data_IF_153054481401
#
_entry.id   IF_153054481401
#
_cell.length_a   1.000
_cell.length_b   1.000
_cell.length_c   1.000
_cell.angle_alpha   90.00
_cell.angle_beta   90.00
_cell.angle_gamma   90.00
#
_symmetry.space_group_name_H-M   'P 1'
#
loop_
_entity.id
_entity.type
_entity.pdbx_description
1 polymer ?
#
# COMPACT_ATOMS: atom_id res chain seq x y z
N UNK A 1 18.42 80.90 15.61
CA UNK A 1 18.74 79.50 15.89
C UNK A 1 17.75 78.79 15.46
N UNK A 2 17.85 78.27 14.57
CA UNK A 2 16.54 77.45 14.29
C UNK A 2 16.90 76.15 14.53
N UNK A 3 15.39 74.83 14.76
CA UNK A 3 15.38 73.78 15.60
C UNK A 3 15.92 72.78 14.76
N UNK A 4 16.65 72.14 14.80
CA UNK A 4 16.97 70.58 13.68
C UNK A 4 15.80 70.07 13.88
N UNK A 5 15.11 69.55 13.00
CA UNK A 5 13.95 68.51 13.49
C UNK A 5 14.43 67.14 13.49
N UNK A 6 13.80 66.32 14.10
CA UNK A 6 13.91 65.02 14.73
C UNK A 6 13.44 64.46 13.53
N UNK A 7 14.22 63.72 12.81
CA UNK A 7 14.04 62.44 12.11
C UNK A 7 13.72 61.22 13.19
N UNK A 8 12.62 60.65 13.16
CA UNK A 8 12.14 59.44 13.99
C UNK A 8 12.69 58.48 12.58
N UNK A 9 13.36 57.78 13.27
CA UNK A 9 13.99 56.71 12.28
C UNK A 9 13.17 55.48 12.20
N UNK A 10 12.26 54.98 11.13
CA UNK A 10 11.31 54.28 11.15
C UNK A 10 11.62 52.93 11.53
N UNK A 11 10.86 52.13 11.96
CA UNK A 11 11.29 50.81 12.57
C UNK A 11 11.41 50.22 11.24
N UNK A 12 12.49 48.97 11.28
CA UNK A 12 13.00 48.12 10.62
C UNK A 12 11.69 47.37 9.94
N UNK A 13 11.44 47.04 8.50
CA UNK A 13 10.56 46.59 7.76
C UNK A 13 10.32 44.97 8.27
N UNK A 14 8.71 44.75 8.84
CA UNK A 14 9.12 43.21 10.00
C UNK A 14 9.86 41.82 8.62
N UNK A 15 10.75 41.59 9.29
CA UNK A 15 11.67 40.44 8.80
C UNK A 15 10.28 38.97 8.38
N UNK A 16 10.32 39.34 7.20
CA UNK A 16 9.33 38.46 6.43
C UNK A 16 9.75 36.95 6.85
N UNK A 17 9.55 36.15 8.04
CA UNK A 17 10.13 35.02 8.36
C UNK A 17 8.88 34.40 7.05
N UNK A 18 9.18 33.90 5.91
CA UNK A 18 8.27 32.95 4.77
C UNK A 18 9.25 31.94 5.65
N UNK A 19 8.53 31.14 5.87
CA UNK A 19 9.24 29.58 5.80
C UNK A 19 9.57 29.10 4.43
N UNK A 20 10.89 29.01 4.52
CA UNK A 20 11.50 28.68 2.77
C UNK A 20 10.91 27.15 2.70
N UNK A 21 9.17 27.22 2.32
CA UNK A 21 8.56 25.88 1.49
C UNK A 21 9.67 25.43 0.47
N UNK A 22 9.99 23.74 0.69
CA UNK A 22 11.25 23.23 -0.33
C UNK A 22 10.48 23.90 -1.36
N UNK A 23 11.08 24.38 -2.48
CA UNK A 23 10.35 24.57 -4.27
C UNK A 23 9.74 23.17 -4.66
N UNK A 24 9.88 21.76 -4.36
CA UNK A 24 9.53 20.62 -4.61
C UNK A 24 9.22 19.68 -3.31
N UNK A 25 8.17 19.68 -3.29
CA UNK A 25 7.75 17.98 -2.17
C UNK A 25 8.81 17.34 -3.02
N UNK A 26 9.33 16.25 -1.96
CA UNK A 26 10.14 15.19 -2.14
C UNK A 26 9.19 14.04 -3.27
N UNK A 27 9.27 13.25 -4.22
CA UNK A 27 8.71 12.87 -5.33
C UNK A 27 7.55 11.45 -4.79
N UNK A 28 8.30 11.41 -3.39
CA UNK A 28 7.37 10.43 -2.42
C UNK A 28 5.94 10.98 -2.15
N UNK A 29 5.84 12.43 -2.21
CA UNK A 29 4.82 13.47 -2.29
C UNK A 29 3.95 13.40 -2.65
N UNK A 30 3.72 12.72 -4.20
CA UNK A 30 2.48 12.42 -5.42
C UNK A 30 2.46 10.81 -4.72
N UNK A 31 3.09 9.89 -3.84
CA UNK A 31 2.15 9.30 -3.68
C UNK A 31 1.02 8.77 -2.69
N UNK A 32 1.19 10.05 -2.03
CA UNK A 32 0.26 10.00 -1.11
C UNK A 32 -1.25 10.97 -1.58
N UNK A 33 -1.39 10.68 -2.83
CA UNK A 33 -2.91 10.56 -3.20
C UNK A 33 -3.65 9.67 -3.31
N UNK A 34 -5.05 10.20 -3.03
CA UNK A 34 -5.90 9.01 -3.67
C UNK A 34 -5.91 8.34 -4.03
N UNK A 35 -5.84 8.69 -5.48
CA UNK A 35 -5.63 7.58 -6.44
C UNK A 35 -4.33 6.83 -6.97
N UNK A 36 -3.26 7.21 -6.55
CA UNK A 36 -2.31 6.53 -6.42
C UNK A 36 -1.98 5.60 -5.28
N UNK A 37 -2.44 5.55 -3.96
CA UNK A 37 -2.73 5.03 -3.44
C UNK A 37 -3.70 4.20 -3.37
N UNK A 38 -4.34 4.08 -3.58
CA UNK A 38 -5.68 2.92 -4.12
C UNK A 38 -5.23 1.83 -5.15
N UNK A 39 -4.51 2.45 -6.31
CA UNK A 39 -4.11 1.85 -7.18
C UNK A 39 -2.69 0.95 -6.57
N UNK A 40 -2.17 1.03 -5.79
CA UNK A 40 -1.28 0.60 -5.12
C UNK A 40 -1.45 -0.48 -4.37
N UNK A 41 -2.19 -0.14 -3.74
CA UNK A 41 -3.34 -1.13 -2.69
C UNK A 41 -3.83 -2.43 -3.38
N UNK A 42 -4.58 -2.27 -4.40
CA UNK A 42 -5.23 -2.59 -5.60
C UNK A 42 -4.03 -3.91 -6.05
N UNK A 43 -3.04 -3.64 -6.81
CA UNK A 43 -1.84 -4.39 -6.97
C UNK A 43 -1.28 -4.82 -5.70
N UNK A 44 -1.07 -4.33 -4.57
CA UNK A 44 -0.75 -5.04 -3.41
C UNK A 44 -1.67 -6.60 -3.16
N UNK A 45 -3.16 -6.18 -3.63
CA UNK A 45 -3.73 -7.48 -2.80
C UNK A 45 -3.78 -8.08 -3.97
N UNK A 46 -3.70 -7.79 -5.28
CA UNK A 46 -3.52 -8.80 -6.26
C UNK A 46 -2.17 -9.91 -6.60
N UNK A 47 -1.12 -9.00 -6.40
CA UNK A 47 0.08 -9.98 -6.09
C UNK A 47 -0.07 -10.59 -4.31
N UNK A 48 -0.59 -10.40 -3.56
CA UNK A 48 -0.91 -11.53 -2.45
C UNK A 48 -1.42 -12.81 -3.19
N UNK A 49 -2.72 -12.02 -3.81
CA UNK A 49 -3.52 -13.59 -3.90
C UNK A 49 -2.60 -14.26 -4.89
N UNK A 50 -2.12 -13.52 -6.05
CA UNK A 50 -1.01 -14.42 -6.35
C UNK A 50 0.13 -15.87 -5.83
N UNK A 51 0.82 -14.47 -4.83
CA UNK A 51 1.60 -15.22 -3.62
C UNK A 51 1.08 -16.67 -2.78
N UNK A 52 -0.01 -16.12 -2.29
CA UNK A 52 -0.90 -17.18 -1.73
C UNK A 52 -1.21 -18.26 -2.69
N UNK A 53 -1.53 -18.27 -3.76
CA UNK A 53 -1.32 -19.40 -5.33
C UNK A 53 0.16 -19.92 -5.01
N UNK A 54 1.03 -19.34 -5.66
CA UNK A 54 2.50 -19.51 -5.81
C UNK A 54 2.59 -20.57 -4.25
N UNK A 55 2.39 -19.95 -3.26
CA UNK A 55 2.49 -21.08 -1.79
C UNK A 55 2.13 -22.21 -2.01
N UNK A 56 0.94 -22.37 -2.26
CA UNK A 56 0.16 -23.58 -2.29
C UNK A 56 0.80 -24.43 -3.47
N UNK A 57 1.76 -24.01 -4.47
CA UNK A 57 2.11 -24.71 -5.66
C UNK A 57 3.28 -25.47 -5.02
N UNK A 58 4.31 -24.37 -4.07
CA UNK A 58 5.47 -24.82 -3.92
C UNK A 58 5.36 -26.37 -2.90
N UNK A 59 3.96 -26.12 -1.91
CA UNK A 59 3.96 -26.94 -1.20
C UNK A 59 3.41 -28.35 -1.43
N UNK A 60 2.75 -28.46 -2.89
CA UNK A 60 2.70 -29.45 -3.48
C UNK A 60 3.97 -29.88 -4.21
N UNK A 61 4.62 -29.24 -4.74
CA UNK A 61 6.02 -29.93 -5.42
C UNK A 61 6.66 -30.71 -4.24
N UNK A 62 6.72 -29.85 -3.09
CA UNK A 62 7.47 -30.46 -1.78
C UNK A 62 6.81 -31.72 -1.32
N UNK A 63 5.81 -31.67 -1.16
CA UNK A 63 4.88 -33.31 -0.98
C UNK A 63 4.97 -34.40 -2.26
N UNK A 64 5.12 -33.95 -3.42
CA UNK A 64 5.96 -34.58 -4.66
C UNK A 64 7.19 -35.00 -4.08
N UNK A 65 8.27 -34.50 -3.86
CA UNK A 65 9.09 -34.19 -3.79
C UNK A 65 9.59 -35.57 -2.45
N UNK A 66 8.50 -34.99 -1.55
CA UNK A 66 8.90 -36.32 -0.67
C UNK A 66 8.27 -37.45 -0.30
N UNK A 67 7.61 -37.43 -1.49
CA UNK A 67 6.56 -39.21 -1.62
C UNK A 67 7.28 -40.12 -2.44
N UNK A 68 8.30 -39.01 -3.73
CA UNK A 68 9.05 -39.65 -4.14
C UNK A 68 10.72 -40.19 -3.28
N UNK A 69 10.83 -39.93 -2.21
CA UNK A 69 11.79 -39.85 -2.01
C UNK A 69 11.48 -40.74 -0.25
N UNK A 70 10.73 -41.10 0.43
CA UNK A 70 9.60 -41.77 1.00
C UNK A 70 8.94 -43.13 0.84
N UNK A 71 10.14 -44.10 1.35
CA UNK A 71 9.68 -45.94 0.42
C UNK A 71 8.48 -46.50 1.22
N UNK A 72 7.45 -45.55 2.55
CA UNK A 72 6.55 -46.04 3.20
C UNK A 72 5.78 -45.91 4.24
N UNK A 73 5.58 -44.18 3.47
CA UNK A 73 4.11 -43.43 4.06
C UNK A 73 3.55 -42.81 3.05
N UNK A 74 2.66 -43.60 2.49
CA UNK A 74 1.73 -42.63 1.44
C UNK A 74 0.67 -42.25 1.87
N UNK A 75 0.33 -41.47 3.30
CA UNK A 75 -0.23 -40.47 3.98
C UNK A 75 -1.47 -40.03 2.44
N UNK A 76 -2.51 -40.07 2.14
CA UNK A 76 -3.28 -40.16 1.22
C UNK A 76 -3.95 -38.42 1.20
N UNK A 77 -2.59 -37.54 0.42
CA UNK A 77 -2.65 -36.21 0.60
C UNK A 77 -3.99 -36.17 -0.97
N UNK A 78 -4.89 -35.46 -0.40
CA UNK A 78 -6.09 -34.67 -1.09
C UNK A 78 -5.60 -34.09 -2.45
N UNK A 79 -5.54 -34.63 -3.99
CA UNK A 79 -4.97 -34.13 -4.72
C UNK A 79 -3.63 -34.09 -5.52
N UNK A 80 -2.52 -34.85 -4.60
CA UNK A 80 -1.11 -34.66 -4.87
C UNK A 80 -1.53 -35.78 -6.40
N UNK A 81 -1.77 -37.20 -6.51
CA UNK A 81 -2.15 -37.95 -7.73
C UNK A 81 -2.47 -37.04 -8.62
N UNK A 82 -3.34 -36.11 -8.58
CA UNK A 82 -4.19 -35.01 -9.82
C UNK A 82 -2.97 -34.25 -9.92
N UNK A 83 -2.26 -33.42 -9.19
CA UNK A 83 -1.40 -32.18 -9.64
C UNK A 83 -0.33 -33.60 -10.70
N UNK A 84 0.39 -34.83 -9.82
CA UNK A 84 1.33 -35.48 -10.74
C UNK A 84 1.07 -36.03 -12.76
N UNK A 85 -0.53 -36.52 -11.94
CA UNK A 85 -0.89 -36.45 -13.39
C UNK A 85 -0.56 -35.54 -14.34
N UNK A 86 -1.35 -34.01 -13.74
CA UNK A 86 -0.98 -32.86 -14.36
C UNK A 86 -0.02 -32.29 -14.87
N UNK A 87 0.70 -32.81 -14.61
CA UNK A 87 2.63 -32.43 -14.91
C UNK A 87 2.62 -33.34 -15.75
N UNK A 88 2.55 -34.91 -15.38
CA UNK A 88 3.19 -35.82 -16.91
C UNK A 88 1.78 -35.45 -17.83
N UNK A 89 0.68 -35.20 -17.61
CA UNK A 89 -0.16 -35.13 -18.92
C UNK A 89 0.46 -33.94 -19.97
N UNK A 90 0.71 -33.02 -19.37
CA UNK A 90 1.35 -31.67 -19.83
C UNK A 90 3.07 -31.76 -20.46
N UNK A 91 3.49 -32.61 -20.11
CA UNK A 91 4.81 -33.52 -20.28
C UNK A 91 5.63 -32.51 -19.41
N UNK A 92 5.27 -31.58 -18.62
CA UNK A 92 6.10 -30.66 -17.16
C UNK A 92 6.93 -30.98 -16.40
N UNK A 93 8.22 -31.37 -17.10
CA UNK A 93 9.57 -32.02 -16.10
C UNK A 93 9.39 -31.05 -14.96
N UNK A 94 9.16 -32.21 -14.04
CA UNK A 94 8.98 -31.79 -12.34
C UNK A 94 10.32 -30.77 -11.84
N UNK A 95 11.70 -31.43 -12.54
CA UNK A 95 12.40 -30.52 -11.86
C UNK A 95 12.54 -29.33 -12.42
N UNK A 96 12.59 -28.56 -13.52
CA UNK A 96 12.80 -27.79 -14.44
C UNK A 96 11.30 -27.13 -13.74
N UNK A 97 10.02 -27.68 -13.18
CA UNK A 97 9.16 -26.70 -12.90
C UNK A 97 9.56 -26.33 -11.23
N UNK A 98 10.17 -26.92 -10.33
CA UNK A 98 10.66 -26.95 -9.37
C UNK A 98 11.51 -25.72 -9.35
N UNK A 99 12.12 -25.73 -10.46
CA UNK A 99 13.28 -24.34 -10.02
C UNK A 99 12.58 -23.23 -10.68
N UNK A 100 11.68 -23.47 -11.73
CA UNK A 100 11.14 -22.05 -12.57
C UNK A 100 10.01 -21.42 -11.29
N UNK A 101 9.15 -22.45 -10.07
CA UNK A 101 8.43 -21.54 -8.95
C UNK A 101 8.72 -21.23 -7.95
N UNK A 102 10.12 -22.05 -7.83
CA UNK A 102 11.28 -21.19 -6.80
C UNK A 102 12.06 -19.56 -7.64
N UNK A 103 12.27 -19.74 -8.72
CA UNK A 103 12.18 -18.17 -8.81
C UNK A 103 11.60 -17.55 -8.92
N UNK A 104 10.16 -17.62 -9.93
CA UNK A 104 8.84 -17.20 -9.78
C UNK A 104 8.60 -16.10 -8.30
N UNK A 105 8.91 -17.29 -7.27
CA UNK A 105 8.37 -16.71 -6.20
C UNK A 105 9.60 -15.71 -5.07
N UNK A 106 11.00 -16.40 -5.57
CA UNK A 106 11.64 -14.76 -5.41
C UNK A 106 11.07 -13.50 -5.89
N UNK A 107 11.03 -13.56 -7.31
CA UNK A 107 10.17 -12.63 -7.85
C UNK A 107 9.44 -12.15 -6.99
N UNK A 108 8.36 -12.59 -6.99
CA UNK A 108 6.95 -12.03 -6.13
C UNK A 108 7.50 -11.30 -4.98
N UNK A 109 8.33 -12.10 -4.49
CA UNK A 109 9.28 -11.49 -2.83
C UNK A 109 9.33 -10.23 -3.22
N UNK A 110 10.32 -10.13 -4.24
CA UNK A 110 10.71 -8.89 -4.61
C UNK A 110 10.33 -8.09 -4.66
N UNK A 111 8.89 -7.73 -5.52
CA UNK A 111 7.82 -7.38 -6.02
C UNK A 111 7.23 -6.79 -4.53
N UNK A 112 6.95 -7.72 -3.73
CA UNK A 112 5.75 -7.77 -2.67
C UNK A 112 7.10 -6.67 -1.92
N UNK A 113 8.07 -6.69 -1.47
CA UNK A 113 9.00 -5.74 -0.78
C UNK A 113 9.09 -4.18 -1.43
N UNK A 114 9.04 -4.15 -2.81
CA UNK A 114 8.96 -2.61 -3.89
C UNK A 114 7.15 -2.12 -3.34
N UNK A 115 6.82 -3.04 -3.55
CA UNK A 115 5.30 -2.57 -3.19
C UNK A 115 4.93 -1.60 -1.84
N UNK A 116 5.71 -2.30 -1.04
CA UNK A 116 5.34 -2.28 0.27
C UNK A 116 6.58 -0.89 0.98
N UNK A 117 7.18 -0.64 0.20
CA UNK A 117 8.43 0.48 1.04
C UNK A 117 7.56 2.15 0.47
N UNK A 118 6.57 2.43 0.12
CA UNK A 118 6.28 3.43 0.33
C UNK A 118 5.08 3.45 1.44
N UNK A 119 5.14 2.46 2.18
CA UNK A 119 4.06 2.08 3.18
C UNK A 119 5.00 2.60 4.72
N UNK A 120 6.38 2.13 4.37
CA UNK A 120 7.25 2.57 5.46
C UNK A 120 6.94 3.56 6.34
N UNK A 121 6.51 4.67 5.45
CA UNK A 121 6.37 6.18 5.96
C UNK A 121 5.02 5.83 7.10
N UNK A 122 4.48 4.70 7.14
CA UNK A 122 3.29 4.70 8.57
C UNK A 122 3.82 4.42 9.58
N UNK A 123 4.97 3.17 9.47
CA UNK A 123 5.39 2.41 10.64
C UNK A 123 6.59 2.93 11.05
N UNK A 124 7.90 3.09 10.15
CA UNK A 124 8.91 3.79 10.32
C UNK A 124 9.21 4.55 11.02
N UNK A 125 9.52 4.86 12.32
CA UNK A 125 9.64 6.12 13.45
C UNK A 125 10.77 7.01 12.39
N UNK A 126 11.63 7.01 11.82
CA UNK A 126 12.94 7.32 11.18
C UNK A 126 12.78 7.81 9.80
N UNK A 127 11.44 7.88 9.36
CA UNK A 127 10.48 8.43 8.14
C UNK A 127 10.64 10.03 8.31
N UNK A 128 11.08 10.31 7.41
CA UNK A 128 11.27 12.25 6.91
C UNK A 128 9.57 12.80 7.41
N UNK A 129 9.48 13.74 7.95
CA UNK A 129 8.49 14.31 8.26
C UNK A 129 7.54 14.87 7.19
N UNK A 130 8.22 15.46 6.33
CA UNK A 130 7.25 15.27 5.35
C UNK A 130 6.82 14.06 4.44
N UNK A 131 7.01 12.91 4.56
CA UNK A 131 6.09 11.96 4.18
C UNK A 131 5.12 11.65 5.45
N UNK A 132 5.22 11.41 6.63
CA UNK A 132 4.58 11.34 7.98
C UNK A 132 3.19 12.48 7.65
N UNK A 133 3.57 13.88 7.09
CA UNK A 133 2.67 14.93 7.05
C UNK A 133 1.83 14.79 5.90
N UNK A 134 2.18 13.91 4.89
CA UNK A 134 1.33 13.49 3.41
C UNK A 134 0.38 12.24 3.92
N UNK A 135 0.99 11.50 4.77
CA UNK A 135 0.20 10.30 5.07
C UNK A 135 -1.03 11.00 5.42
N UNK A 136 -0.55 12.22 7.29
CA UNK A 136 -1.75 12.71 7.96
C UNK A 136 -2.99 13.06 7.58
N UNK A 137 -2.20 14.24 6.18
CA UNK A 137 -3.29 15.08 5.16
C UNK A 137 -4.32 14.30 4.84
N UNK A 138 -3.55 12.95 3.88
CA UNK A 138 -4.72 11.80 3.38
C UNK A 138 -5.93 11.27 4.24
N UNK A 139 -5.21 11.19 5.54
CA UNK A 139 -6.13 10.52 6.56
C UNK A 139 -7.10 11.09 7.00
N UNK A 140 -6.58 12.27 7.24
CA UNK A 140 -7.87 13.66 7.19
C UNK A 140 -8.64 13.77 6.51
N UNK A 141 -7.90 13.73 5.28
CA UNK A 141 -8.99 14.21 3.83
C UNK A 141 -10.06 12.99 3.58
N UNK A 142 -9.91 11.81 3.55
CA UNK A 142 -10.99 10.52 4.18
C UNK A 142 -11.70 10.85 5.31
N UNK A 143 -11.16 10.95 6.65
CA UNK A 143 -11.97 11.30 7.31
C UNK A 143 -12.94 11.90 7.51
N UNK A 144 -12.82 13.14 6.54
CA UNK A 144 -13.24 14.61 6.59
C UNK A 144 -14.69 14.26 5.39
N UNK A 145 -14.27 13.41 4.51
CA UNK A 145 -15.48 12.80 3.27
C UNK A 145 -16.13 11.74 3.76
N UNK A 146 -15.70 10.92 4.45
CA UNK A 146 -16.57 10.07 5.81
C UNK A 146 -17.61 10.83 6.40
N UNK A 147 -16.84 11.85 7.00
CA UNK A 147 -18.17 12.58 8.18
C UNK A 147 -19.13 13.90 7.24
N UNK A 148 -18.41 14.09 6.43
CA UNK A 148 -19.59 14.62 5.55
C UNK A 148 -20.51 14.18 4.68
N UNK A 149 -20.15 12.97 4.60
CA UNK A 149 -21.26 11.92 3.82
C UNK A 149 -22.13 11.43 4.50
N UNK A 150 -21.80 11.23 6.12
CA UNK A 150 -22.59 10.75 7.06
C UNK A 150 -23.93 12.05 7.11
N UNK A 151 -23.04 13.20 7.63
CA UNK A 151 -23.71 14.55 7.45
C UNK A 151 -25.21 14.78 7.28
N UNK A 152 -24.18 14.80 5.77
CA UNK A 152 -25.92 14.98 4.62
C UNK A 152 -26.03 13.72 4.17
N UNK A 153 -26.18 12.47 4.63
CA UNK A 153 -26.67 11.62 5.20
C UNK A 153 -28.28 11.88 5.86
N UNK A 154 -27.81 12.26 7.26
CA UNK A 154 -28.69 12.42 7.96
C UNK A 154 -29.30 13.91 7.68
N UNK A 155 -28.85 14.65 7.30
CA UNK A 155 -29.29 16.17 6.91
C UNK A 155 -30.97 15.56 5.84
N UNK A 156 -30.72 15.16 4.76
CA UNK A 156 -31.50 14.41 4.17
C UNK A 156 -32.33 13.66 4.55
N UNK A 157 -32.36 12.48 5.49
CA UNK A 157 -32.95 12.08 6.54
C UNK A 157 -34.44 12.87 6.84
N UNK A 158 -33.89 13.84 7.76
CA UNK A 158 -34.33 14.94 8.62
C UNK A 158 -35.45 15.88 7.97
N UNK A 159 -35.00 15.81 6.70
CA UNK A 159 -35.83 16.80 5.55
C UNK A 159 -37.19 15.89 4.84
N UNK A 160 -36.39 14.65 5.19
CA UNK A 160 -37.59 13.88 4.42
C UNK A 160 -39.01 13.50 5.43
N UNK A 161 -38.55 13.17 6.78
CA UNK A 161 -38.95 13.15 8.11
C UNK A 161 -40.13 14.40 8.40
N UNK A 162 -39.27 15.45 8.10
CA UNK A 162 -40.34 16.62 7.98
C UNK A 162 -41.44 16.63 7.35
N UNK A 163 -40.93 16.57 5.55
CA UNK A 163 -41.97 16.51 4.43
C UNK A 163 -43.24 15.19 5.22
N UNK A 164 -42.68 14.12 5.60
CA UNK A 164 -43.84 13.58 5.84
C UNK A 164 -44.41 13.30 6.58
N UNK A 165 -44.38 14.50 7.56
CA UNK A 165 -45.28 14.71 8.66
C UNK A 165 -46.08 15.96 8.38
N UNK A 166 -46.02 16.47 6.88
CA UNK A 166 -46.85 17.74 6.57
C UNK A 166 -47.74 16.75 5.81
#
# INVERSE_FOLDING_TARGET
MNPIPYQSMAPPPPHQWNPAFPPNPPPSSNFWTQINVQVRLKELHETLILANAMQKELEMLLKVKEAKGSVGNQENVDGLDEFSNFLEANRIDFEAQELISVEAANELMWKLRLLLEPFRAVTDEATPWEEKSAVLRLSEKINKSKRNKRWRKRKRQRVAEKLAKE
#
